data_IF_200132568762
#
_entry.id   IF_200132568762
#
_cell.length_a   1.000
_cell.length_b   1.000
_cell.length_c   1.000
_cell.angle_alpha   90.00
_cell.angle_beta   90.00
_cell.angle_gamma   90.00
#
_symmetry.space_group_name_H-M   'P 1'
#
loop_
_entity.id
_entity.type
_entity.pdbx_description
1 polymer ?
#
# COMPACT_ATOMS: atom_id res chain seq x y z
N UNK A 1 -28.90 31.43 17.59
CA UNK A 1 -27.52 30.42 16.13
C UNK A 1 -28.35 30.83 15.24
N UNK A 2 -27.52 31.44 14.11
CA UNK A 2 -28.62 31.53 12.83
C UNK A 2 -28.33 30.17 11.97
N UNK A 3 -29.23 29.70 11.66
CA UNK A 3 -29.55 28.48 10.88
C UNK A 3 -28.84 28.51 9.59
N UNK A 4 -28.64 30.05 9.00
CA UNK A 4 -28.22 29.91 7.58
C UNK A 4 -26.39 30.03 7.61
N UNK A 5 -26.34 30.44 9.06
CA UNK A 5 -24.59 30.37 9.31
C UNK A 5 -23.94 28.77 9.06
N UNK A 6 -24.82 28.14 9.75
CA UNK A 6 -24.56 26.55 9.95
C UNK A 6 -24.33 25.76 8.82
N UNK A 7 -25.25 26.25 7.99
CA UNK A 7 -25.90 25.73 6.58
C UNK A 7 -24.45 26.28 5.84
N UNK A 8 -24.25 27.48 5.76
CA UNK A 8 -23.23 27.85 4.54
C UNK A 8 -21.72 27.57 5.33
N UNK A 9 -21.36 27.33 6.40
CA UNK A 9 -20.34 27.01 6.88
C UNK A 9 -20.35 25.45 6.42
N UNK A 10 -21.26 24.19 6.58
CA UNK A 10 -21.37 22.65 6.26
C UNK A 10 -21.02 22.69 4.94
N UNK A 11 -21.91 23.74 3.81
CA UNK A 11 -21.64 23.76 2.84
C UNK A 11 -20.10 24.21 1.92
N UNK A 12 -19.56 25.16 3.14
CA UNK A 12 -18.33 24.94 2.87
C UNK A 12 -17.27 23.51 3.00
N UNK A 13 -17.65 23.18 3.92
CA UNK A 13 -16.73 22.59 4.44
C UNK A 13 -17.04 21.11 3.31
N UNK A 14 -17.81 20.72 3.09
CA UNK A 14 -18.82 19.87 1.95
C UNK A 14 -17.99 20.05 0.82
N UNK A 15 -17.91 21.31 0.21
CA UNK A 15 -17.51 21.96 -1.23
C UNK A 15 -15.42 21.58 -0.60
N UNK A 16 -15.22 22.27 0.35
CA UNK A 16 -13.46 21.94 0.29
C UNK A 16 -12.84 20.28 0.40
N UNK A 17 -14.36 19.73 1.52
CA UNK A 17 -13.83 18.08 1.25
C UNK A 17 -14.08 17.37 -0.42
N UNK A 18 -14.85 17.89 -1.16
CA UNK A 18 -15.48 17.43 -2.73
C UNK A 18 -13.88 18.17 -3.50
N UNK A 19 -13.54 19.65 -3.19
CA UNK A 19 -12.19 20.09 -4.33
C UNK A 19 -11.08 19.91 -3.60
N UNK A 20 -10.99 19.38 -2.35
CA UNK A 20 -9.70 18.88 -1.94
C UNK A 20 -9.12 17.35 -2.54
N UNK A 21 -10.55 16.53 -2.82
CA UNK A 21 -9.95 15.17 -3.05
C UNK A 21 -10.05 15.84 -4.75
N UNK A 22 -10.24 16.82 -5.46
CA UNK A 22 -10.09 16.39 -6.87
C UNK A 22 -8.91 16.71 -7.14
N UNK A 23 -8.05 17.70 -6.52
CA UNK A 23 -6.90 18.58 -6.79
C UNK A 23 -5.52 17.61 -7.02
N UNK A 24 -5.55 16.47 -5.87
CA UNK A 24 -4.37 15.47 -5.35
C UNK A 24 -4.49 14.65 -6.29
N UNK A 25 -3.78 13.94 -7.39
CA UNK A 25 -3.96 12.68 -8.39
C UNK A 25 -3.87 11.54 -6.89
N UNK A 26 -3.83 11.51 -6.11
CA UNK A 26 -3.58 10.16 -5.06
C UNK A 26 -3.65 10.79 -3.69
N UNK A 27 -4.74 10.92 -3.28
CA UNK A 27 -5.18 10.90 -2.23
C UNK A 27 -4.90 10.18 -0.68
N UNK A 28 -5.21 10.68 0.79
CA UNK A 28 -4.74 9.94 1.70
C UNK A 28 -5.46 8.60 1.61
N UNK A 29 -6.44 8.24 0.68
CA UNK A 29 -7.69 6.64 0.99
C UNK A 29 -6.89 6.39 -0.23
N UNK A 30 -6.75 6.76 -0.86
CA UNK A 30 -6.33 5.77 -1.93
C UNK A 30 -5.87 4.32 -1.68
N UNK A 31 -5.23 4.38 -0.82
CA UNK A 31 -4.84 2.52 -0.56
C UNK A 31 -5.57 2.47 1.16
N UNK A 32 -6.40 0.98 1.65
CA UNK A 32 -6.41 0.86 2.58
C UNK A 32 -4.76 0.26 3.30
N UNK A 33 -4.18 0.81 4.08
CA UNK A 33 -3.01 0.53 4.81
C UNK A 33 -3.09 -0.85 5.58
N UNK A 34 -2.92 -1.97 5.24
CA UNK A 34 -3.11 -3.64 5.55
C UNK A 34 -1.93 -3.72 6.77
N UNK A 35 -0.70 -3.24 6.37
CA UNK A 35 0.44 -3.11 7.73
C UNK A 35 1.02 -2.85 7.28
N UNK A 36 2.17 -1.67 8.47
CA UNK A 36 3.91 -1.42 8.79
C UNK A 36 4.27 -2.41 9.23
N UNK A 37 5.26 -2.83 8.30
CA UNK A 37 6.34 -3.83 8.76
C UNK A 37 5.52 -5.18 10.43
N UNK A 38 4.40 -5.36 10.20
CA UNK A 38 3.52 -6.63 11.50
C UNK A 38 2.81 -7.41 10.83
N UNK A 39 3.09 -8.69 11.11
CA UNK A 39 2.05 -9.82 10.68
C UNK A 39 2.66 -10.05 9.37
N UNK A 40 1.82 -11.15 8.52
CA UNK A 40 2.00 -11.30 7.33
C UNK A 40 3.71 -12.21 7.13
N UNK A 41 3.74 -13.50 7.97
CA UNK A 41 4.98 -13.43 7.76
C UNK A 41 5.46 -14.95 7.27
N UNK A 42 4.24 -15.39 7.23
CA UNK A 42 3.79 -16.73 6.67
C UNK A 42 2.24 -17.32 6.32
N UNK A 43 2.15 -18.14 5.62
CA UNK A 43 0.78 -18.60 4.68
C UNK A 43 -0.59 -18.64 6.02
N UNK A 44 -0.08 -18.93 6.97
CA UNK A 44 -0.63 -19.18 8.54
C UNK A 44 -1.41 -17.80 9.23
N UNK A 45 -0.31 -17.10 8.96
CA UNK A 45 -0.32 -15.60 9.18
C UNK A 45 -0.48 -14.76 8.64
N UNK A 46 -0.78 -15.09 7.21
CA UNK A 46 -1.30 -14.05 5.76
C UNK A 46 -2.32 -13.07 6.36
N UNK A 47 -2.20 -12.00 5.80
CA UNK A 47 -3.32 -10.62 6.05
C UNK A 47 -3.90 -10.58 4.85
N UNK A 48 -5.15 -10.91 5.17
CA UNK A 48 -6.59 -10.85 4.00
C UNK A 48 -6.82 -9.20 3.88
N UNK A 49 -6.58 -9.60 2.30
CA UNK A 49 -7.24 -8.13 1.75
C UNK A 49 -8.64 -8.06 1.70
N UNK A 50 -9.27 -7.23 2.37
CA UNK A 50 -10.03 -7.17 2.72
C UNK A 50 -11.49 -6.78 1.69
N UNK A 51 -10.77 -6.08 0.65
CA UNK A 51 -11.92 -6.19 -0.51
C UNK A 51 -11.15 -5.58 -1.86
N UNK A 52 -10.97 -6.71 -2.36
CA UNK A 52 -10.35 -6.88 -3.38
C UNK A 52 -10.28 -6.13 -5.07
N UNK A 53 -11.65 -5.38 -4.70
CA UNK A 53 -12.33 -3.99 -5.63
C UNK A 53 -11.38 -2.60 -5.43
N UNK A 54 -10.63 -2.76 -3.83
CA UNK A 54 -10.25 -1.70 -3.19
C UNK A 54 -8.99 -2.18 -3.09
N UNK A 55 -7.94 -1.11 -3.68
CA UNK A 55 -6.63 -1.13 -3.63
C UNK A 55 -5.86 -1.09 -1.84
N UNK A 56 -5.26 -1.55 -1.30
CA UNK A 56 -4.44 -1.97 -0.18
C UNK A 56 -3.46 -1.77 -0.35
N UNK A 57 -2.15 -1.52 0.78
CA UNK A 57 -0.94 -1.01 0.55
C UNK A 57 -0.59 -2.34 2.37
N UNK A 58 0.76 -2.66 1.97
CA UNK A 58 1.30 -3.09 2.88
C UNK A 58 3.17 -3.31 2.74
N UNK A 59 3.72 -2.87 4.17
CA UNK A 59 4.88 -2.01 3.88
C UNK A 59 5.76 -3.69 4.80
N UNK A 60 6.84 -4.04 4.40
CA UNK A 60 7.42 -5.07 4.89
C UNK A 60 9.08 -4.76 5.11
N UNK A 61 10.05 -5.39 6.27
CA UNK A 61 11.40 -5.34 6.53
C UNK A 61 11.50 -6.74 5.63
N UNK A 62 12.03 -6.95 4.75
CA UNK A 62 12.65 -8.46 4.36
C UNK A 62 13.62 -8.97 4.82
N UNK A 63 14.07 -9.42 5.76
CA UNK A 63 15.32 -10.42 6.41
C UNK A 63 15.21 -11.85 6.30
N UNK A 64 16.50 -12.29 6.55
CA UNK A 64 16.56 -14.10 6.78
C UNK A 64 15.77 -14.13 7.74
N UNK A 65 15.35 -14.20 8.96
CA UNK A 65 14.21 -14.65 9.88
C UNK A 65 12.96 -14.57 9.32
N UNK A 66 12.73 -13.57 8.54
CA UNK A 66 11.50 -12.68 8.08
C UNK A 66 11.59 -12.74 6.42
N UNK A 67 11.70 -13.20 5.53
CA UNK A 67 11.76 -13.17 4.16
C UNK A 67 10.93 -12.46 3.17
N UNK A 68 9.84 -12.68 3.77
CA UNK A 68 8.50 -11.99 2.94
C UNK A 68 7.37 -11.57 3.59
N UNK A 69 6.59 -10.72 3.12
CA UNK A 69 5.29 -10.35 3.58
C UNK A 69 4.11 -11.39 2.60
N UNK A 70 3.08 -11.69 3.46
CA UNK A 70 2.17 -13.13 2.91
C UNK A 70 0.80 -12.36 3.55
N UNK A 71 0.21 -11.77 1.83
CA UNK A 71 -1.33 -11.28 1.90
C UNK A 71 -2.25 -12.77 0.86
N UNK A 72 -3.29 -12.77 1.78
CA UNK A 72 -4.14 -13.49 1.15
C UNK A 72 -5.42 -12.48 0.36
N UNK A 73 -5.59 -13.17 -1.04
CA UNK A 73 -6.99 -12.20 -1.83
C UNK A 73 -7.88 -12.83 -2.05
N UNK A 74 -8.92 -13.24 -2.08
CA UNK A 74 -9.87 -13.44 -2.69
C UNK A 74 -10.22 -13.00 -4.35
N UNK A 75 -10.19 -13.85 -4.79
CA UNK A 75 -9.94 -13.60 -6.57
C UNK A 75 -11.04 -14.39 -7.63
N UNK A 76 -11.63 -13.68 -8.51
CA UNK A 76 -12.21 -14.46 -9.53
C UNK A 76 -11.64 -14.57 -10.92
N UNK A 77 -11.63 -15.65 -11.35
CA UNK A 77 -11.32 -16.16 -12.95
C UNK A 77 -11.56 -15.32 -13.72
N UNK A 78 -10.12 -15.49 -14.60
CA UNK A 78 -9.92 -13.93 -15.74
C UNK A 78 -10.36 -12.78 -15.00
N UNK A 79 -10.16 -12.25 -13.51
CA UNK A 79 -10.66 -10.87 -13.31
C UNK A 79 -9.30 -10.73 -13.20
N UNK A 80 -8.27 -9.62 -13.47
CA UNK A 80 -7.06 -9.16 -13.45
C UNK A 80 -6.85 -8.48 -12.07
N UNK A 81 -5.37 -8.89 -11.26
CA UNK A 81 -5.20 -8.22 -9.91
C UNK A 81 -3.92 -7.69 -10.44
N UNK A 82 -4.37 -5.98 -9.99
CA UNK A 82 -3.28 -5.10 -10.31
C UNK A 82 -2.30 -5.43 -8.65
N UNK A 83 -1.16 -5.61 -9.08
CA UNK A 83 0.33 -5.72 -8.29
C UNK A 83 1.06 -4.44 -8.77
N UNK A 84 1.42 -3.47 -7.69
CA UNK A 84 2.54 -2.52 -7.71
C UNK A 84 3.20 -2.53 -6.69
N UNK A 85 4.71 -2.40 -6.89
CA UNK A 85 5.76 -2.54 -5.84
C UNK A 85 6.59 -1.35 -5.74
N UNK A 86 7.51 -1.44 -4.69
CA UNK A 86 8.64 -0.41 -4.40
C UNK A 86 9.05 -0.27 -3.24
N UNK A 87 10.07 0.51 -3.16
CA UNK A 87 11.49 0.00 -1.87
C UNK A 87 12.07 1.90 -1.95
N UNK A 88 12.09 2.08 -0.79
CA UNK A 88 11.75 3.48 0.01
C UNK A 88 13.44 3.98 -0.61
N UNK A 89 13.26 5.38 -1.16
CA UNK A 89 14.13 5.73 -2.08
C UNK A 89 15.81 5.96 -1.07
N UNK A 90 16.38 5.20 -1.12
CA UNK A 90 17.26 4.76 -0.11
C UNK A 90 18.68 4.69 -0.67
N UNK A 91 19.73 4.64 -1.13
CA UNK A 91 21.24 4.99 -1.59
C UNK A 91 21.32 3.50 -1.83
N UNK A 92 21.32 2.41 -0.52
CA UNK A 92 21.58 1.02 -0.44
C UNK A 92 20.26 0.20 -1.24
N UNK A 93 18.97 0.83 -1.20
CA UNK A 93 17.85 0.04 -2.44
C UNK A 93 17.95 0.59 -3.69
N UNK A 94 18.84 1.31 -4.37
CA UNK A 94 18.32 1.59 -5.87
C UNK A 94 18.82 0.80 -6.60
N UNK A 95 19.59 -0.79 -6.40
CA UNK A 95 19.71 -1.32 -7.19
C UNK A 95 18.57 -2.71 -6.32
N UNK A 96 18.07 -2.35 -5.75
CA UNK A 96 17.19 -3.52 -4.79
C UNK A 96 16.19 -3.72 -6.11
N UNK A 97 15.61 -5.24 -6.55
CA UNK A 97 14.58 -5.53 -6.83
C UNK A 97 13.67 -6.64 -6.05
N UNK A 98 12.80 -6.21 -5.60
CA UNK A 98 12.07 -6.72 -4.96
C UNK A 98 11.08 -7.99 -6.29
N UNK A 99 10.88 -8.83 -5.77
CA UNK A 99 9.95 -9.82 -6.45
C UNK A 99 8.29 -10.49 -5.71
N UNK A 100 7.67 -10.54 -6.06
CA UNK A 100 6.18 -10.86 -5.86
C UNK A 100 5.74 -13.21 -6.53
N UNK A 101 5.40 -13.10 -5.89
CA UNK A 101 4.89 -15.12 -5.87
C UNK A 101 3.52 -14.99 -5.94
N UNK A 102 2.84 -15.04 -6.10
CA UNK A 102 1.31 -15.44 -6.60
C UNK A 102 1.48 -17.02 -6.08
N UNK A 103 0.85 -17.46 -5.44
CA UNK A 103 0.44 -18.87 -4.85
C UNK A 103 -0.89 -19.51 -4.89
N UNK A 104 -1.36 -20.27 -5.56
CA UNK A 104 -2.50 -20.99 -5.43
C UNK A 104 -2.76 -22.33 -5.55
N UNK A 105 -3.55 -23.63 -5.25
CA UNK A 105 -4.19 -24.87 -5.45
C UNK A 105 -3.81 -25.01 -7.22
N UNK A 106 -4.29 -23.81 -7.55
CA UNK A 106 -4.64 -23.68 -9.46
C UNK A 106 -3.40 -23.85 -10.23
N UNK A 107 -2.83 -23.22 -9.61
CA UNK A 107 -1.61 -22.99 -10.41
C UNK A 107 -0.16 -24.04 -10.58
N UNK A 108 0.06 -23.89 -11.58
CA UNK A 108 1.37 -25.19 -11.84
C UNK A 108 2.30 -25.46 -10.54
N UNK A 109 3.30 -26.20 -10.59
CA UNK A 109 4.32 -26.12 -9.21
C UNK A 109 5.41 -25.31 -9.97
N UNK A 110 5.60 -24.12 -8.70
CA UNK A 110 6.37 -23.25 -8.47
C UNK A 110 7.81 -23.34 -9.02
N UNK A 111 8.18 -22.64 -10.40
CA UNK A 111 9.30 -22.97 -10.99
C UNK A 111 10.66 -22.90 -10.53
N UNK A 112 10.34 -21.21 -9.71
CA UNK A 112 11.30 -20.72 -9.60
C UNK A 112 12.40 -20.89 -7.45
N UNK A 113 13.08 -20.93 -7.44
CA UNK A 113 13.43 -20.54 -5.61
C UNK A 113 13.15 -19.24 -5.29
N UNK A 114 12.02 -19.94 -3.61
CA UNK A 114 11.86 -18.42 -3.07
C UNK A 114 12.57 -18.58 -1.84
N UNK A 115 12.35 -17.58 -1.31
CA UNK A 115 13.51 -17.47 0.24
C UNK A 115 12.30 -18.19 1.50
N UNK A 116 11.03 -18.57 0.68
CA UNK A 116 10.31 -19.06 1.88
C UNK A 116 9.41 -20.35 1.52
N UNK A 117 9.07 -21.21 2.59
CA UNK A 117 8.59 -22.21 2.26
C UNK A 117 7.27 -21.92 1.50
N UNK A 118 6.93 -22.71 0.06
CA UNK A 118 5.88 -23.20 0.24
C UNK A 118 5.09 -24.42 0.30
N UNK A 119 4.23 -24.63 0.22
CA UNK A 119 3.16 -25.98 0.74
C UNK A 119 3.08 -26.76 -0.53
N UNK A 120 3.03 -27.96 -0.23
CA UNK A 120 2.91 -28.81 -1.48
C UNK A 120 1.83 -29.06 -2.10
N UNK A 121 0.79 -28.54 -1.02
CA UNK A 121 -0.35 -28.75 -1.94
C UNK A 121 -0.72 -27.24 -2.81
N UNK A 122 0.45 -26.28 -2.93
CA UNK A 122 0.18 -24.93 -3.70
C UNK A 122 1.58 -25.00 -5.07
N UNK A 123 0.69 -24.81 -5.98
CA UNK A 123 1.53 -23.76 -7.05
C UNK A 123 1.88 -22.27 -6.93
N UNK A 124 3.03 -22.32 -8.08
CA UNK A 124 2.92 -20.71 -8.29
C UNK A 124 2.93 -20.20 -9.41
N UNK A 125 3.66 -18.46 -9.37
CA UNK A 125 4.21 -18.03 -10.69
C UNK A 125 4.91 -16.93 -9.78
N UNK A 126 6.29 -16.30 -9.86
CA UNK A 126 6.91 -15.29 -9.83
C UNK A 126 6.60 -13.81 -10.88
N UNK A 127 6.47 -12.61 -10.73
CA UNK A 127 6.34 -11.71 -11.39
C UNK A 127 7.98 -10.93 -10.42
N UNK A 128 8.68 -10.73 -11.37
CA UNK A 128 9.89 -10.40 -10.38
C UNK A 128 10.01 -9.06 -11.45
N UNK A 129 10.61 -7.70 -10.50
CA UNK A 129 10.78 -6.39 -11.10
C UNK A 129 12.40 -6.05 -11.77
N UNK A 130 12.88 -7.38 -12.28
CA UNK A 130 14.65 -7.47 -12.90
C UNK A 130 14.40 -6.86 -13.75
N UNK A 131 13.48 -7.05 -14.85
CA UNK A 131 13.70 -6.38 -15.85
C UNK A 131 12.35 -5.32 -16.35
N UNK A 132 12.37 -4.54 -15.06
CA UNK A 132 11.23 -3.40 -14.73
C UNK A 132 11.88 -2.33 -14.69
N UNK A 133 11.30 -1.41 -15.55
CA UNK A 133 12.00 -0.13 -15.24
C UNK A 133 11.35 0.51 -13.83
N UNK A 134 11.99 1.48 -12.95
CA UNK A 134 12.11 1.84 -12.10
C UNK A 134 11.88 3.51 -12.03
N UNK A 135 10.65 4.02 -11.70
CA UNK A 135 10.50 5.75 -11.27
C UNK A 135 10.75 5.93 -9.63
N UNK A 136 11.24 7.40 -10.03
CA UNK A 136 11.37 8.37 -8.67
C UNK A 136 9.89 8.32 -8.43
N UNK A 137 9.22 7.42 -7.53
CA UNK A 137 7.75 8.58 -7.32
C UNK A 137 8.12 8.50 -5.91
N UNK A 138 7.06 10.31 -5.36
CA UNK A 138 7.02 11.13 -4.12
C UNK A 138 5.33 10.78 -3.93
N UNK A 139 5.24 9.91 -2.80
CA UNK A 139 4.04 9.72 -2.25
C UNK A 139 3.36 11.28 -1.60
N UNK A 140 2.56 11.85 -2.39
CA UNK A 140 1.66 12.89 -1.91
C UNK A 140 1.22 12.96 -0.61
N UNK A 141 0.93 11.78 -0.19
CA UNK A 141 -0.55 12.02 1.40
C UNK A 141 0.84 12.15 2.04
N UNK A 142 2.02 11.06 2.44
CA UNK A 142 3.09 10.78 3.43
C UNK A 142 4.39 11.56 3.02
N UNK A 143 4.59 11.95 1.82
CA UNK A 143 5.69 12.65 1.26
C UNK A 143 6.74 12.11 1.27
N UNK A 144 6.77 10.50 1.41
CA UNK A 144 7.49 9.37 1.49
C UNK A 144 8.40 9.37 -0.44
N UNK A 145 9.60 9.17 -0.38
CA UNK A 145 9.79 8.62 -2.18
C UNK A 145 10.29 7.54 -1.99
N UNK A 146 10.20 6.94 -3.02
CA UNK A 146 10.59 5.35 -3.26
C UNK A 146 11.37 5.18 -4.74
N UNK A 147 11.48 3.94 -5.07
CA UNK A 147 11.73 3.38 -6.21
C UNK A 147 10.48 2.58 -6.72
N UNK A 148 9.41 2.96 -8.00
CA UNK A 148 8.53 2.67 -7.95
C UNK A 148 8.41 1.68 -9.12
N UNK A 149 8.54 0.67 -9.13
CA UNK A 149 8.35 -0.06 -10.15
C UNK A 149 7.09 -0.13 -11.26
N UNK A 150 6.88 -0.71 -12.45
CA UNK A 150 6.15 -0.44 -13.04
C UNK A 150 4.69 -1.89 -12.26
N UNK A 151 3.40 -1.52 -13.09
CA UNK A 151 2.48 -2.27 -12.44
C UNK A 151 2.51 -3.64 -13.07
N UNK A 152 2.46 -4.87 -12.31
CA UNK A 152 2.46 -6.05 -13.08
C UNK A 152 0.83 -6.72 -12.48
N UNK A 153 0.64 -7.29 -13.54
CA UNK A 153 -1.02 -7.90 -13.73
C UNK A 153 -0.97 -8.94 -13.35
N UNK A 154 -1.55 -10.11 -12.32
CA UNK A 154 -2.00 -11.11 -12.76
C UNK A 154 -3.22 -11.78 -13.20
N UNK A 155 -3.75 -12.49 -14.00
CA UNK A 155 -4.93 -13.33 -14.28
C UNK A 155 -5.30 -14.64 -13.35
N UNK A 156 -6.27 -14.62 -12.51
CA UNK A 156 -6.70 -15.82 -11.65
C UNK A 156 -6.86 -16.89 -13.16
N UNK A 157 -6.21 -18.24 -13.13
CA UNK A 157 -7.55 -19.13 -14.02
C UNK A 157 -8.56 -19.77 -13.18
N UNK A 158 -8.23 -19.93 -12.14
CA UNK A 158 -9.71 -20.01 -11.88
C UNK A 158 -10.27 -19.40 -10.42
N UNK A 159 -11.19 -19.30 -9.86
CA UNK A 159 -11.97 -18.49 -9.05
C UNK A 159 -11.20 -19.10 -7.34
N UNK A 160 -10.85 -18.55 -6.47
CA UNK A 160 -10.55 -18.54 -5.06
C UNK A 160 -9.17 -17.68 -4.49
N UNK A 161 -8.70 -18.58 -3.15
CA UNK A 161 -7.61 -17.92 -2.38
C UNK A 161 -6.32 -18.38 -3.15
N UNK A 162 -5.89 -16.58 -2.99
CA UNK A 162 -4.86 -16.55 -3.65
C UNK A 162 -3.78 -16.49 -2.69
N UNK A 163 -2.51 -16.49 -2.76
CA UNK A 163 -1.80 -15.45 -1.95
C UNK A 163 -0.67 -15.19 -2.54
N UNK A 164 -0.21 -13.82 -2.43
CA UNK A 164 0.14 -12.73 -3.22
C UNK A 164 1.87 -12.39 -2.01
N UNK A 165 2.88 -13.48 -2.26
CA UNK A 165 3.58 -12.69 -1.37
C UNK A 165 4.98 -12.20 -1.91
N UNK A 166 5.37 -10.74 -1.30
CA UNK A 166 6.68 -9.86 -1.48
C UNK A 166 7.58 -10.14 -0.87
N UNK A 167 8.40 -10.31 -1.62
CA UNK A 167 10.26 -10.89 -0.77
C UNK A 167 11.20 -10.43 -1.74
N UNK A 168 12.30 -10.29 -0.58
CA UNK A 168 13.42 -10.07 -1.02
C UNK A 168 14.17 -11.36 -1.96
N UNK A 169 14.12 -11.32 -3.55
CA UNK A 169 14.80 -12.19 -4.23
C UNK A 169 16.20 -13.14 -3.50
N UNK A 170 16.82 -14.31 -3.63
CA UNK A 170 17.76 -14.64 -3.53
C UNK A 170 18.80 -13.98 -4.46
N UNK A 171 20.20 -13.77 -4.58
CA UNK A 171 21.28 -13.04 -5.23
C UNK A 171 21.59 -14.23 -5.88
N UNK A 172 22.39 -14.52 -7.41
CA UNK A 172 23.18 -15.16 -7.17
C UNK A 172 24.50 -15.71 -6.63
N UNK A 173 24.80 -14.78 -5.69
CA UNK A 173 25.75 -15.23 -4.57
C UNK A 173 25.19 -16.39 -3.71
N UNK A 174 24.05 -16.56 -3.57
CA UNK A 174 22.93 -17.00 -2.69
C UNK A 174 23.00 -16.37 -1.15
N UNK A 175 23.43 -15.05 -1.17
CA UNK A 175 22.60 -14.50 -0.42
C UNK A 175 21.03 -13.44 -0.60
N UNK A 176 20.85 -13.36 0.21
CA UNK A 176 19.36 -12.74 0.29
C UNK A 176 19.33 -11.32 1.07
N UNK A 177 19.69 -10.00 0.20
CA UNK A 177 19.83 -8.61 0.66
C UNK A 177 18.41 -8.44 1.77
N UNK A 178 18.74 -7.74 2.69
CA UNK A 178 18.17 -7.47 3.81
C UNK A 178 17.20 -5.98 2.82
N UNK A 179 15.78 -5.91 2.76
CA UNK A 179 15.30 -4.53 2.13
C UNK A 179 14.29 -4.69 2.64
N UNK A 180 13.74 -2.86 2.38
CA UNK A 180 12.34 -2.81 2.79
C UNK A 180 11.60 -2.82 1.38
N UNK A 181 10.56 -2.84 2.04
CA UNK A 181 9.43 -3.23 0.24
C UNK A 181 7.99 -3.10 0.54
N UNK A 182 7.53 -2.34 -0.56
CA UNK A 182 5.89 -2.01 -0.36
C UNK A 182 5.28 -3.15 -1.26
N UNK A 183 4.06 -3.07 -0.97
CA UNK A 183 3.15 -3.70 -2.30
C UNK A 183 1.70 -3.26 -1.85
N UNK A 184 1.31 -2.73 -3.24
CA UNK A 184 -0.19 -2.70 -3.23
C UNK A 184 -0.94 -3.86 -4.05
N UNK A 185 -1.75 -4.21 -3.79
CA UNK A 185 -2.79 -5.34 -3.99
C UNK A 185 -4.20 -4.58 -4.42
N UNK A 186 -4.92 -4.87 -5.33
CA UNK A 186 -6.30 -4.74 -5.86
C UNK A 186 -6.39 -3.21 -6.95
N UNK A 187 -7.72 -3.17 -7.35
CA UNK A 187 -8.04 -2.64 -8.47
C UNK A 187 -8.39 -1.15 -8.38
N UNK A 188 -8.29 -0.24 -7.81
CA UNK A 188 -8.89 1.24 -7.27
C UNK A 188 -8.86 1.54 -6.23
N UNK A 189 -8.74 3.04 -6.37
CA UNK A 189 -8.74 4.03 -5.13
C UNK A 189 -10.20 3.63 -4.73
N UNK A 190 -10.84 3.71 -3.40
CA UNK A 190 -11.93 3.74 -3.06
C UNK A 190 -11.80 4.76 -1.73
N UNK A 191 -12.51 5.39 -0.87
CA UNK A 191 -12.18 6.26 0.06
C UNK A 191 -13.73 5.31 1.34
N UNK A 192 -13.57 5.60 2.64
CA UNK A 192 -14.27 4.96 3.23
C UNK A 192 -14.10 6.56 4.66
N UNK A 193 -14.90 6.93 5.15
CA UNK A 193 -14.93 7.69 5.96
C UNK A 193 -14.19 7.29 7.37
N UNK A 194 -14.12 6.01 7.61
CA UNK A 194 -14.03 5.21 8.97
C UNK A 194 -11.77 5.56 9.13
N UNK A 195 -11.85 5.57 7.73
CA UNK A 195 -10.17 5.18 6.88
C UNK A 195 -9.53 6.68 7.87
N UNK A 196 -10.18 7.93 7.60
CA UNK A 196 -9.69 9.13 8.66
C UNK A 196 -9.22 9.05 10.06
N UNK A 197 -9.85 8.07 10.95
CA UNK A 197 -8.95 7.66 12.35
C UNK A 197 -7.55 6.97 12.18
N UNK A 198 -7.45 6.59 10.51
CA UNK A 198 -6.05 5.87 10.78
C UNK A 198 -4.87 6.54 10.10
N UNK A 199 -5.16 7.43 9.64
CA UNK A 199 -4.48 8.36 8.59
C UNK A 199 -2.99 8.80 9.73
N UNK A 200 -3.65 9.38 10.73
CA UNK A 200 -2.45 9.90 11.37
C UNK A 200 -1.73 8.73 11.93
N UNK A 201 -1.58 7.79 12.77
CA UNK A 201 -1.17 6.69 12.92
C UNK A 201 -0.26 5.84 11.50
N UNK A 202 -0.95 6.04 10.44
CA UNK A 202 -0.54 4.98 9.61
C UNK A 202 0.87 5.97 8.80
N UNK A 203 0.52 7.46 8.64
CA UNK A 203 1.31 8.42 8.39
C UNK A 203 2.61 8.51 9.18
N UNK A 204 3.12 8.28 10.48
CA UNK A 204 4.11 8.50 11.23
C UNK A 204 4.74 6.90 11.51
N UNK A 205 3.84 6.20 10.86
CA UNK A 205 4.73 4.42 10.99
C UNK A 205 5.39 4.33 9.31
N UNK A 206 5.09 4.93 8.56
CA UNK A 206 4.94 4.94 7.36
C UNK A 206 6.37 5.65 6.95
N UNK A 207 6.62 7.17 7.53
CA UNK A 207 7.99 8.19 7.36
C UNK A 207 8.61 7.64 8.61
N UNK A 208 8.44 7.08 9.54
CA UNK A 208 9.65 5.77 10.21
C UNK A 208 10.05 4.54 9.43
N UNK A 209 9.48 4.18 9.19
CA UNK A 209 9.55 2.56 8.21
C UNK A 209 10.48 3.51 6.82
N UNK A 210 10.25 4.61 6.33
CA UNK A 210 11.19 5.35 4.63
C UNK A 210 12.19 5.74 5.41
N UNK A 211 12.87 5.64 7.12
CA UNK A 211 13.75 6.63 7.54
C UNK A 211 13.98 8.15 7.07
N UNK A 212 12.50 8.33 6.78
CA UNK A 212 12.42 9.87 6.46
C UNK A 212 12.21 11.22 7.62
N UNK A 213 12.61 11.64 7.74
CA UNK A 213 12.74 12.76 8.59
C UNK A 213 11.38 14.17 8.32
N UNK A 214 10.71 13.40 6.62
CA UNK A 214 10.16 14.62 6.04
C UNK A 214 8.93 14.96 6.38
N UNK A 215 8.56 16.38 7.24
CA UNK A 215 7.39 16.85 7.57
C UNK A 215 6.12 16.08 6.34
N UNK A 216 4.97 16.16 7.33
CA UNK A 216 4.16 15.88 6.93
C UNK A 216 3.79 16.32 5.31
N UNK A 217 2.66 15.18 4.48
CA UNK A 217 3.17 15.72 3.02
C UNK A 217 2.62 17.01 2.98
N UNK A 218 2.40 17.29 1.40
CA UNK A 218 1.50 18.74 1.53
C UNK A 218 -0.22 18.42 1.42
N UNK A 219 -0.63 17.63 1.04
CA UNK A 219 -1.87 16.92 1.23
C UNK A 219 -2.28 16.91 2.73
N UNK A 220 -1.50 16.45 3.40
CA UNK A 220 -2.24 16.14 5.18
C UNK A 220 -1.92 17.57 5.58
N UNK A 221 -0.89 18.25 4.98
CA UNK A 221 -0.84 19.90 5.69
C UNK A 221 -2.10 20.78 5.20
N UNK A 222 -2.29 20.78 4.01
CA UNK A 222 -3.46 21.45 3.40
C UNK A 222 -4.53 20.70 4.51
N UNK A 223 -4.84 19.30 4.79
CA UNK A 223 -6.02 18.84 5.11
C UNK A 223 -6.16 19.14 6.85
N UNK A 224 -5.14 18.94 7.45
CA UNK A 224 -4.93 19.54 8.76
C UNK A 224 -5.57 20.92 8.84
N UNK A 225 -5.10 22.20 7.85
CA UNK A 225 -5.32 23.87 8.10
C UNK A 225 -6.28 23.61 7.66
N UNK A 226 -7.32 23.14 7.16
CA UNK A 226 -8.56 22.97 6.60
C UNK A 226 -9.30 22.52 7.78
N UNK A 227 -9.47 21.28 8.65
CA UNK A 227 -9.85 20.99 9.44
C UNK A 227 -9.94 22.24 10.60
N UNK A 228 -8.50 22.84 10.98
CA UNK A 228 -8.38 23.72 12.05
C UNK A 228 -9.18 25.19 11.65
N UNK A 229 -8.96 25.49 10.59
CA UNK A 229 -10.21 26.25 9.83
C UNK A 229 -11.22 26.27 10.11
N UNK A 230 -12.17 25.45 10.07
CA UNK A 230 -13.86 24.89 9.81
C UNK A 230 -13.60 24.73 11.24
N UNK A 231 -13.33 24.26 12.39
CA UNK A 231 -13.00 24.25 13.82
C UNK A 231 -13.28 26.02 14.40
N UNK A 232 -12.52 26.52 14.47
CA UNK A 232 -12.06 27.96 14.05
C UNK A 232 -13.57 28.83 14.42
N UNK A 233 -13.88 28.99 12.78
CA UNK A 233 -15.26 29.03 11.77
C UNK A 233 -16.26 28.87 12.69
N UNK A 234 -16.73 27.50 13.35
CA UNK A 234 -17.83 27.13 14.05
C UNK A 234 -17.40 27.53 16.09
N UNK A 235 -16.26 27.95 16.27
CA UNK A 235 -16.46 28.02 17.47
C UNK A 235 -16.37 30.00 17.40
N UNK A 236 -15.94 30.74 16.43
CA UNK A 236 -16.53 31.45 16.34
C UNK A 236 -18.13 32.48 16.02
N UNK A 237 -18.31 31.33 15.23
CA UNK A 237 -19.89 31.14 15.13
C UNK A 237 -20.95 30.87 16.17
N UNK A 238 -20.33 30.30 17.66
CA UNK A 238 -20.86 29.81 18.74
C UNK A 238 -21.08 31.11 19.63
N UNK A 239 -19.75 31.79 19.54
CA UNK A 239 -19.54 33.04 20.45
C UNK A 239 -20.39 34.04 20.36
#
# INVERSE_FOLDING_TARGET
>A
MNRGFIRLAALQLCFFIIAGTAAFAEAPWHYKVVTVNSGGRTMQSALTIPDANRASIAYHHARLKSPALWLKVEAEAGEAISLRMGVPMLDRYRQARPSVAVLSPHLPKLAEEVPFTVPESMGGLVLSTRLLDSEQYRDTYTGVLSWRFEEMRFVPPASGTYYIVAYSPIEESGAMPEMKLWLTVGKGSMFRFSDLLEVLPNNIKIQAFFESAVFPGQAFLSSLFMILLTLAGILVAAL
#
